data_IF_522285152008
#
_entry.id   IF_522285152008
#
_cell.length_a   1.000
_cell.length_b   1.000
_cell.length_c   1.000
_cell.angle_alpha   90.00
_cell.angle_beta   90.00
_cell.angle_gamma   90.00
#
_symmetry.space_group_name_H-M   'P 1'
#
loop_
_entity.id
_entity.type
_entity.pdbx_description
1 polymer ?
#
# COMPACT_ATOMS: atom_id res chain seq x y z
N UNK A 1 1.86 17.17 7.32
CA UNK A 1 1.59 16.42 8.26
C UNK A 1 2.65 15.53 8.78
N UNK A 2 2.76 14.97 9.83
CA UNK A 2 4.02 14.15 10.08
C UNK A 2 4.22 13.02 9.92
N UNK A 3 5.38 12.56 9.80
CA UNK A 3 5.54 10.93 9.62
C UNK A 3 4.20 10.06 10.08
N UNK A 4 4.58 10.28 11.65
CA UNK A 4 3.72 9.23 12.46
C UNK A 4 1.91 9.49 11.59
N UNK A 5 1.60 10.53 11.67
CA UNK A 5 0.15 10.93 11.15
C UNK A 5 0.08 10.19 9.94
N UNK A 6 0.93 10.91 8.78
CA UNK A 6 0.85 9.59 7.56
C UNK A 6 0.62 8.16 7.13
N UNK A 7 1.77 8.05 8.73
CA UNK A 7 1.54 6.53 8.22
C UNK A 7 0.40 5.45 9.09
N UNK A 8 -0.08 6.37 9.88
CA UNK A 8 -1.51 5.85 11.04
C UNK A 8 -2.58 5.76 9.57
N UNK A 9 -2.31 7.19 8.84
CA UNK A 9 -3.68 7.45 7.76
C UNK A 9 -3.33 6.31 6.77
N UNK A 10 -2.49 5.93 6.56
CA UNK A 10 -1.56 5.07 5.16
C UNK A 10 -2.70 3.87 6.01
N UNK A 11 -2.33 3.31 7.44
CA UNK A 11 -2.56 1.74 7.87
C UNK A 11 -4.02 1.89 7.60
N UNK A 12 -4.84 3.00 7.96
CA UNK A 12 -6.14 3.46 8.17
C UNK A 12 -7.15 2.63 6.88
N UNK A 13 -6.35 3.63 5.77
CA UNK A 13 -6.63 3.60 4.20
C UNK A 13 -6.63 2.49 3.74
N UNK A 14 -5.37 1.57 4.27
CA UNK A 14 -5.28 0.37 3.46
C UNK A 14 -6.07 -0.51 4.36
N UNK A 15 -6.48 -0.65 5.71
CA UNK A 15 -7.67 -1.66 6.17
C UNK A 15 -8.48 -1.41 5.25
N UNK A 16 -9.13 -0.09 5.12
CA UNK A 16 -10.46 0.46 4.69
C UNK A 16 -10.73 0.07 3.19
N UNK A 17 -9.42 0.18 2.61
CA UNK A 17 -9.59 -0.55 0.97
C UNK A 17 -8.20 -1.64 0.90
N UNK A 18 -8.33 -2.86 1.86
CA UNK A 18 -7.90 -3.98 1.57
C UNK A 18 -8.39 -4.60 0.28
N UNK A 19 -9.75 -5.15 0.73
CA UNK A 19 -10.74 -5.75 -0.38
C UNK A 19 -10.93 -5.14 -1.55
N UNK A 20 -10.90 -4.17 -1.82
CA UNK A 20 -10.56 -3.51 -3.33
C UNK A 20 -8.90 -3.45 -4.32
N UNK A 21 -7.94 -3.44 -3.33
CA UNK A 21 -6.59 -3.67 -3.60
C UNK A 21 -6.44 -5.03 -3.89
N UNK A 22 -6.79 -5.96 -3.07
CA UNK A 22 -7.13 -7.58 -3.84
C UNK A 22 -7.57 -7.85 -4.83
N UNK A 23 -8.77 -7.28 -5.47
CA UNK A 23 -9.53 -7.36 -6.05
C UNK A 23 -8.88 -7.19 -7.54
N UNK A 24 -8.07 -6.03 -7.34
CA UNK A 24 -7.01 -5.46 -8.55
C UNK A 24 -6.47 -6.27 -9.75
N UNK A 25 -6.95 -5.94 -10.90
CA UNK A 25 -6.42 -7.10 -11.61
C UNK A 25 -5.12 -5.56 -12.53
N UNK A 26 -5.40 -5.23 -12.89
CA UNK A 26 -4.56 -4.08 -13.17
C UNK A 26 -2.97 -4.45 -12.63
N UNK A 27 -2.20 -3.93 -13.52
CA UNK A 27 -0.52 -4.01 -13.31
C UNK A 27 -0.34 -5.32 -12.57
N UNK A 28 -0.93 -6.68 -12.95
CA UNK A 28 -0.91 -8.35 -12.34
C UNK A 28 -0.99 -7.62 -10.84
N UNK A 29 -1.85 -6.36 -10.48
CA UNK A 29 -2.59 -6.66 -8.94
C UNK A 29 -1.37 -6.01 -8.08
N UNK A 30 -0.44 -5.01 -8.75
CA UNK A 30 0.09 -4.68 -8.24
C UNK A 30 -0.27 -2.94 -7.94
N UNK A 31 -0.20 -1.97 -7.42
CA UNK A 31 -0.53 -0.75 -7.10
C UNK A 31 0.58 0.47 -6.36
N UNK A 32 0.56 1.90 -6.51
CA UNK A 32 1.37 2.75 -5.78
C UNK A 32 0.44 3.43 -4.21
N UNK A 33 1.54 4.09 -3.60
CA UNK A 33 1.11 4.32 -2.45
C UNK A 33 -0.60 5.51 -2.68
N UNK A 34 -0.91 5.84 -3.70
CA UNK A 34 -1.75 6.75 -4.63
C UNK A 34 -3.01 5.89 -4.28
N UNK A 35 -2.85 4.44 -4.80
CA UNK A 35 -4.34 3.57 -4.98
C UNK A 35 -4.57 3.25 -3.66
N UNK A 36 -3.69 3.13 -2.45
CA UNK A 36 -4.23 2.88 -1.35
C UNK A 36 -5.60 3.61 -0.72
N UNK A 37 -4.91 4.86 -1.18
CA UNK A 37 -6.42 5.70 -0.24
C UNK A 37 -7.68 5.93 -1.36
N UNK A 38 -8.63 6.52 -0.94
CA UNK A 38 -9.71 7.08 -1.51
C UNK A 38 -9.49 8.04 -2.42
N UNK A 39 -9.76 8.22 -3.72
CA UNK A 39 -9.16 9.29 -4.32
C UNK A 39 -9.59 10.18 -3.69
N UNK A 40 -10.56 10.81 -3.47
CA UNK A 40 -10.81 12.13 -2.69
C UNK A 40 -9.68 12.69 -1.19
N UNK A 41 -9.11 11.58 -0.89
CA UNK A 41 -8.56 11.66 0.33
C UNK A 41 -6.91 12.13 0.27
N UNK A 42 -6.94 11.67 -1.21
CA UNK A 42 -5.33 11.46 -1.93
C UNK A 42 -5.50 13.05 -2.22
N UNK A 43 -6.69 13.50 -2.96
CA UNK A 43 -6.48 14.49 -3.45
C UNK A 43 -6.32 16.15 -2.75
N UNK A 44 -6.91 15.89 -1.56
CA UNK A 44 -6.95 16.35 -0.58
C UNK A 44 -5.39 16.99 0.13
N UNK A 45 -4.43 15.87 -0.26
CA UNK A 45 -3.39 16.04 0.26
C UNK A 45 -2.38 16.87 -0.61
N UNK A 46 -1.63 18.29 -0.35
CA UNK A 46 -1.04 18.87 -1.30
C UNK A 46 -0.02 18.07 -2.56
N UNK A 47 0.16 18.32 -3.43
CA UNK A 47 0.60 17.90 -4.24
C UNK A 47 2.37 17.64 -3.82
N UNK A 48 2.82 19.18 -3.70
CA UNK A 48 3.98 19.14 -3.26
C UNK A 48 4.56 18.03 -1.90
N UNK A 49 3.84 17.33 -1.11
CA UNK A 49 3.70 16.82 0.13
C UNK A 49 3.88 15.07 -0.78
N UNK A 50 3.87 14.86 -1.62
CA UNK A 50 3.27 13.68 -2.43
C UNK A 50 4.94 12.90 -2.66
N UNK A 51 5.95 13.48 -2.98
CA UNK A 51 7.56 12.97 -2.33
C UNK A 51 7.57 12.43 -1.51
N UNK A 52 7.37 13.34 -0.42
CA UNK A 52 7.72 13.08 1.24
C UNK A 52 6.63 12.07 1.49
N UNK A 53 6.09 12.00 1.21
CA UNK A 53 4.66 10.59 1.66
C UNK A 53 5.41 9.16 0.89
N UNK A 54 5.51 9.51 -0.21
CA UNK A 54 6.32 7.78 -0.84
C UNK A 54 7.47 7.93 -0.12
N UNK A 55 8.49 8.82 -0.04
CA UNK A 55 9.77 8.13 0.96
C UNK A 55 9.31 7.29 1.91
N UNK A 56 8.74 8.31 2.97
CA UNK A 56 8.58 7.99 3.92
C UNK A 56 7.28 6.19 3.73
N UNK A 57 6.79 5.86 3.21
CA UNK A 57 5.84 4.62 3.30
C UNK A 57 6.69 3.80 2.46
N UNK A 58 7.99 3.97 1.61
CA UNK A 58 8.67 2.75 0.99
C UNK A 58 9.42 2.43 1.91
N UNK A 59 9.99 3.39 3.37
CA UNK A 59 10.78 3.26 4.15
C UNK A 59 10.16 2.29 5.25
N UNK A 60 8.50 2.94 5.32
CA UNK A 60 8.39 1.65 6.60
C UNK A 60 7.42 0.19 5.49
N UNK A 61 7.66 0.37 4.61
CA UNK A 61 7.72 -1.31 3.67
C UNK A 61 8.83 -1.83 4.14
N UNK A 62 9.57 -1.01 3.69
CA UNK A 62 11.25 -1.90 3.74
C UNK A 62 11.68 -2.72 5.70
N UNK A 63 10.64 -1.49 6.33
CA UNK A 63 11.30 -2.14 7.62
C UNK A 63 9.93 -3.10 8.31
N UNK A 64 8.96 -3.35 7.73
CA UNK A 64 8.31 -4.30 8.23
C UNK A 64 6.83 -3.90 8.80
N UNK A 65 6.77 -2.49 8.79
CA UNK A 65 5.62 -1.74 9.28
C UNK A 65 3.79 -2.16 9.31
N UNK A 66 4.26 -2.19 7.96
CA UNK A 66 3.00 -2.77 6.74
C UNK A 66 3.05 -4.30 6.33
N UNK A 67 3.21 -5.33 7.19
CA UNK A 67 3.13 -6.88 6.81
C UNK A 67 2.44 -6.94 5.79
N UNK A 68 1.25 -6.59 5.44
CA UNK A 68 0.56 -7.34 4.16
C UNK A 68 0.98 -6.97 3.12
N UNK A 69 1.87 -5.98 3.17
CA UNK A 69 2.40 -5.39 1.58
C UNK A 69 3.82 -5.81 1.25
N UNK A 70 3.94 -6.11 0.25
CA UNK A 70 5.12 -6.31 -0.15
C UNK A 70 5.98 -5.63 -1.25
N UNK A 71 6.97 -5.01 -1.35
CA UNK A 71 7.74 -3.68 -2.13
C UNK A 71 7.71 -5.29 -3.48
N UNK A 72 7.31 -4.81 -4.60
CA UNK A 72 7.65 -5.14 -5.90
C UNK A 72 8.72 -5.05 -6.64
N UNK A 73 9.53 -4.27 -6.21
CA UNK A 73 11.18 -3.62 -6.66
C UNK A 73 10.52 -3.23 -8.21
N UNK A 74 9.63 -2.22 -8.37
CA UNK A 74 9.12 -2.06 -9.83
C UNK A 74 8.71 -0.75 -9.55
N UNK A 75 9.07 0.07 -10.96
CA UNK A 75 8.30 1.25 -10.72
C UNK A 75 7.13 1.74 -12.13
N UNK A 76 6.26 2.28 -12.03
CA UNK A 76 5.35 2.54 -13.32
C UNK A 76 6.10 3.85 -14.12
N UNK A 77 5.35 4.05 -15.16
CA UNK A 77 6.41 4.87 -16.22
C UNK A 77 5.98 6.19 -15.69
N UNK A 78 5.76 6.52 -14.51
CA UNK A 78 5.18 7.65 -13.94
C UNK A 78 6.74 8.09 -12.43
N UNK A 79 7.51 6.56 -12.89
CA UNK A 79 8.65 6.05 -11.60
C UNK A 79 7.94 6.31 -10.14
N UNK A 80 6.83 5.68 -9.97
CA UNK A 80 6.10 5.69 -8.76
C UNK A 80 6.38 4.24 -8.67
N UNK A 81 7.01 4.01 -7.04
CA UNK A 81 7.09 2.59 -6.32
C UNK A 81 5.52 1.66 -6.84
N UNK A 82 5.92 0.51 -6.77
CA UNK A 82 4.35 -0.44 -7.27
C UNK A 82 4.64 -1.51 -5.94
N UNK A 83 3.50 -1.89 -4.98
CA UNK A 83 3.63 -2.76 -4.36
C UNK A 83 2.61 -3.77 -4.48
N UNK A 84 2.41 -4.91 -4.11
CA UNK A 84 1.36 -5.33 -3.81
C UNK A 84 1.14 -6.48 -2.35
N UNK A 85 -0.15 -6.60 -2.25
CA UNK A 85 -0.55 -7.60 -1.40
C UNK A 85 0.09 -8.99 -1.08
N UNK A 86 0.43 -9.23 0.24
CA UNK A 86 0.77 -10.59 0.33
C UNK A 86 -0.21 -11.53 0.05
N UNK A 87 0.15 -12.62 -0.52
CA UNK A 87 -1.30 -13.73 -0.45
C UNK A 87 -2.16 -14.03 0.93
N UNK A 88 -3.00 -14.61 0.98
CA UNK A 88 -3.50 -14.55 2.03
C UNK A 88 -3.18 -16.10 2.58
N UNK A 89 -3.14 -16.41 3.76
CA UNK A 89 -2.28 -17.67 4.28
C UNK A 89 -3.05 -18.37 4.60
N UNK A 90 -4.87 -17.86 4.57
CA UNK A 90 -5.54 -19.22 5.30
C UNK A 90 -5.42 -19.97 4.79
N UNK A 91 -4.91 -20.39 3.57
CA UNK A 91 -5.11 -21.74 3.78
C UNK A 91 -4.68 -22.04 3.74
N UNK A 92 -3.65 -22.20 4.82
CA UNK A 92 -2.74 -22.95 5.15
C UNK A 92 -3.18 -23.25 6.45
N UNK A 93 -4.28 -22.73 6.55
CA UNK A 93 -4.60 -23.18 6.96
C UNK A 93 -4.89 -23.77 6.88
N UNK A 94 -5.03 -23.50 6.71
CA UNK A 94 -5.64 -24.17 6.71
C UNK A 94 -5.48 -24.91 7.04
N UNK A 95 -5.04 -25.08 6.80
CA UNK A 95 -4.93 -26.06 6.58
C UNK A 95 -4.51 -26.10 7.02
N UNK A 96 -4.52 -26.22 7.59
CA UNK A 96 -4.27 -26.42 8.46
C UNK A 96 -4.70 -27.30 8.00
N UNK A 97 -4.84 -27.53 7.90
CA UNK A 97 -5.13 -28.36 8.41
C UNK A 97 -5.07 -28.26 8.23
N UNK A 98 -5.25 -29.09 8.26
CA UNK A 98 -4.94 -29.16 8.56
C UNK A 98 -4.70 -30.28 8.45
#
# INVERSE_FOLDING_TARGET
MTENEFLDLAAEMLKKNERRLRKRTRNDGKFTLADIFDRHTWKNIPTAEHSQLGIWFSAAVSKGYFPQILDAHQQNIHWHNLYKLRPLEQNKEGEQQQ
#
